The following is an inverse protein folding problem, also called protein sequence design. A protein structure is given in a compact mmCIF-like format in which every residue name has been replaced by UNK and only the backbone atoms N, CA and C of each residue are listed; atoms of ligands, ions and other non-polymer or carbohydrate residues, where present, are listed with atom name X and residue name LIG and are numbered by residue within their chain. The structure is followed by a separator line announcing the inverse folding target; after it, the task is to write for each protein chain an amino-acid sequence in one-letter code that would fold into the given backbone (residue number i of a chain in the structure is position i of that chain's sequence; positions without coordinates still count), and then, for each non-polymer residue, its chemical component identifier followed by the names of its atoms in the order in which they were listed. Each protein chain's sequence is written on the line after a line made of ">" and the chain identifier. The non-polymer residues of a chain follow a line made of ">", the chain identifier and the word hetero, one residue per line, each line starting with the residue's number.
data_IF_749299140477
#
_entry.id   IF_749299140477
#
_cell.length_a   1.000
_cell.length_b   1.000
_cell.length_c   1.000
_cell.angle_alpha   90.00
_cell.angle_beta   90.00
_cell.angle_gamma   90.00
#
_symmetry.space_group_name_H-M   'P 1'
#
loop_
_entity.id
_entity.type
_entity.pdbx_description
1 polymer ?
#
# COMPACT_ATOMS: atom_id res chain seq x y z
N UNK A 1 12.70 2.35 -17.20
CA UNK A 1 11.42 2.41 -16.18
C UNK A 1 10.47 1.37 -16.23
N UNK A 2 10.80 0.10 -15.78
CA UNK A 2 9.53 -0.81 -15.67
C UNK A 2 7.87 -0.42 -15.13
N UNK A 3 7.19 0.45 -16.23
CA UNK A 3 5.91 0.15 -15.53
C UNK A 3 5.52 -1.40 -14.87
N UNK A 4 4.86 -0.87 -13.46
CA UNK A 4 3.90 -2.20 -13.27
C UNK A 4 3.71 -2.82 -13.90
N UNK A 5 3.89 -3.84 -13.82
CA UNK A 5 2.88 -4.58 -15.19
C UNK A 5 1.72 -5.43 -14.23
N UNK A 6 1.59 -5.30 -12.97
CA UNK A 6 0.28 -5.74 -12.03
C UNK A 6 -0.41 -4.70 -11.29
N UNK A 7 -1.77 -4.77 -11.16
CA UNK A 7 -2.29 -3.75 -9.82
C UNK A 7 -3.01 -4.93 -8.95
N UNK A 8 -3.25 -4.24 -7.61
CA UNK A 8 -3.30 -4.80 -6.16
C UNK A 8 -5.01 -4.23 -6.45
N UNK A 9 -5.83 -4.59 -6.27
CA UNK A 9 -7.34 -4.11 -5.53
C UNK A 9 -7.87 -4.60 -4.54
N UNK A 10 -8.06 -3.79 -3.46
CA UNK A 10 -8.59 -4.66 -2.62
C UNK A 10 -9.48 -3.64 -2.05
N UNK A 11 -10.45 -4.29 -1.15
CA UNK A 11 -11.56 -3.46 -0.88
C UNK A 11 -11.78 -3.21 0.67
N UNK A 12 -11.90 -1.96 1.01
CA UNK A 12 -11.57 -1.68 2.07
C UNK A 12 -12.72 -0.34 2.56
N UNK A 13 -13.28 -0.02 3.68
CA UNK A 13 -14.38 0.91 3.89
C UNK A 13 -13.47 2.03 4.13
N UNK A 14 -14.16 3.08 3.73
CA UNK A 14 -13.47 4.75 3.74
C UNK A 14 -13.38 5.52 4.62
N UNK A 15 -13.65 4.98 6.30
CA UNK A 15 -13.14 5.58 7.12
C UNK A 15 -11.65 5.06 7.17
N UNK A 16 -11.67 3.33 6.99
CA UNK A 16 -10.66 3.05 7.36
C UNK A 16 -9.10 3.33 6.15
N UNK A 17 -9.36 3.08 5.19
CA UNK A 17 -8.79 4.13 3.96
C UNK A 17 -8.09 5.78 4.49
N UNK A 18 -9.41 6.37 5.35
CA UNK A 18 -8.58 7.30 5.37
C UNK A 18 -7.42 7.81 6.34
N UNK A 19 -7.76 7.26 7.46
CA UNK A 19 -7.26 6.64 8.57
C UNK A 19 -5.59 6.60 8.60
N UNK A 20 -5.96 5.19 7.82
CA UNK A 20 -4.60 4.70 7.23
C UNK A 20 -3.73 5.61 6.22
N UNK A 21 -4.03 6.03 5.30
CA UNK A 21 -3.18 6.97 4.84
C UNK A 21 -3.25 7.90 5.24
N UNK A 22 -3.69 8.86 5.64
CA UNK A 22 -3.47 9.58 6.90
C UNK A 22 -1.46 9.81 7.66
N UNK A 23 -2.19 8.50 8.44
CA UNK A 23 -0.91 7.83 9.07
C UNK A 23 0.35 7.52 8.03
N UNK A 24 0.38 6.93 6.91
CA UNK A 24 1.11 6.47 6.04
C UNK A 24 1.66 7.73 5.71
N UNK A 25 0.80 9.04 5.42
CA UNK A 25 1.50 10.13 4.86
C UNK A 25 2.17 11.03 6.25
N UNK A 26 2.08 10.84 7.28
CA UNK A 26 2.20 10.98 8.26
C UNK A 26 4.17 10.38 8.12
N UNK A 27 4.10 9.63 8.03
CA UNK A 27 5.11 8.79 7.74
C UNK A 27 5.81 8.66 6.41
N UNK A 28 5.65 9.64 5.56
CA UNK A 28 6.56 9.28 4.08
C UNK A 28 6.44 9.09 3.28
N UNK A 29 5.59 8.12 3.80
CA UNK A 29 4.60 6.54 2.57
C UNK A 29 3.54 7.09 1.78
N UNK A 30 3.49 6.21 0.45
CA UNK A 30 2.14 5.71 -0.04
C UNK A 30 1.27 5.00 0.43
N UNK A 31 0.35 5.09 0.12
CA UNK A 31 -0.59 3.36 0.51
C UNK A 31 0.16 2.44 -0.58
N UNK A 32 0.49 2.64 -1.68
CA UNK A 32 0.71 1.40 -2.40
C UNK A 32 1.78 1.27 -2.30
N UNK A 33 3.19 2.13 -1.81
CA UNK A 33 4.66 1.68 -0.89
C UNK A 33 4.04 0.91 0.23
N UNK A 34 3.45 1.50 1.07
CA UNK A 34 2.92 0.19 2.47
C UNK A 34 2.60 -1.15 1.13
N UNK A 35 1.35 -1.26 0.91
CA UNK A 35 0.91 -2.82 -0.09
C UNK A 35 2.31 -2.91 -0.79
N UNK A 36 3.65 -2.58 -1.06
CA UNK A 36 4.40 -3.18 -2.14
C UNK A 36 5.29 -3.96 -1.39
N UNK A 37 5.64 -3.16 -0.07
CA UNK A 37 6.59 -3.56 1.05
C UNK A 37 5.94 -4.50 1.76
N UNK A 38 4.55 -4.57 2.04
CA UNK A 38 3.98 -6.08 2.50
C UNK A 38 3.88 -7.31 1.66
N UNK A 39 3.89 -7.00 0.42
CA UNK A 39 3.97 -7.84 -0.50
C UNK A 39 5.42 -8.49 -0.92
N UNK A 40 6.00 -7.80 -1.18
CA UNK A 40 7.80 -8.10 -0.80
C UNK A 40 8.06 -9.11 0.38
N UNK A 41 7.81 -8.81 1.70
CA UNK A 41 7.75 -9.28 2.73
C UNK A 41 7.14 -10.91 3.01
N UNK A 42 5.86 -10.86 2.43
CA UNK A 42 5.14 -12.22 2.33
C UNK A 42 5.54 -12.54 1.65
N UNK A 43 6.73 -12.43 -0.12
CA UNK A 43 6.73 -13.25 -0.91
C UNK A 43 8.27 -13.76 -0.07
N UNK A 44 9.36 -13.36 0.53
CA UNK A 44 10.48 -13.85 1.29
C UNK A 44 10.08 -14.80 2.22
N UNK A 45 9.02 -14.80 2.74
CA UNK A 45 9.05 -15.58 3.92
C UNK A 45 7.77 -16.82 3.26
#
# INVERSE_FOLDING_TARGET
>A
MSTADSYVRARIDTDTKERATAALEAMGLSASDAILLLMLRVADD
#
